data_IF_800891235875
#
_entry.id   IF_800891235875
#
_cell.length_a   1.000
_cell.length_b   1.000
_cell.length_c   1.000
_cell.angle_alpha   90.00
_cell.angle_beta   90.00
_cell.angle_gamma   90.00
#
_symmetry.space_group_name_H-M   'P 1'
#
loop_
_entity.id
_entity.type
_entity.pdbx_description
1 polymer ?
#
# COMPACT_ATOMS: atom_id res chain seq x y z
N UNK A 1 -20.03 6.22 -11.00
CA UNK A 1 -18.46 5.54 -10.07
C UNK A 1 -17.94 7.01 -9.65
N UNK A 2 -17.02 6.01 -8.42
CA UNK A 2 -16.23 7.17 -7.42
C UNK A 2 -14.78 6.52 -7.52
N UNK A 3 -13.56 6.59 -8.27
CA UNK A 3 -12.32 6.48 -7.88
C UNK A 3 -12.39 6.46 -6.46
N UNK A 4 -11.31 5.42 -6.08
CA UNK A 4 -10.67 5.23 -4.55
C UNK A 4 -9.70 5.45 -3.88
N UNK A 5 -8.89 4.51 -4.57
CA UNK A 5 -7.61 4.67 -4.71
C UNK A 5 -6.63 3.56 -5.57
N UNK A 6 -5.57 3.85 -6.01
CA UNK A 6 -4.65 3.01 -7.27
C UNK A 6 -4.30 1.79 -6.63
N UNK A 7 -4.24 1.11 -7.07
CA UNK A 7 -3.66 -0.60 -6.66
C UNK A 7 -2.38 -0.90 -7.51
N UNK A 8 -1.32 -1.00 -6.79
CA UNK A 8 -0.21 -1.60 -7.26
C UNK A 8 0.34 -2.82 -6.92
N UNK A 9 0.81 -3.54 -8.26
CA UNK A 9 1.07 -4.90 -7.69
C UNK A 9 2.50 -4.56 -7.61
N UNK A 10 2.75 -5.68 -6.58
CA UNK A 10 4.27 -5.99 -6.47
C UNK A 10 4.61 -7.27 -6.23
N UNK A 11 5.99 -7.26 -6.42
CA UNK A 11 6.52 -8.81 -5.96
C UNK A 11 6.13 -9.41 -4.45
N UNK A 12 6.98 -8.39 -3.85
CA UNK A 12 7.36 -8.69 -2.49
C UNK A 12 6.11 -7.66 -1.81
N UNK A 13 5.70 -7.83 -1.02
CA UNK A 13 5.26 -6.44 -0.16
C UNK A 13 6.10 -5.98 1.15
N UNK A 14 7.14 -6.78 1.90
CA UNK A 14 7.94 -6.26 2.63
C UNK A 14 8.94 -4.91 1.97
N UNK A 15 9.38 -4.82 0.88
CA UNK A 15 10.23 -4.03 0.19
C UNK A 15 9.29 -2.51 0.09
N UNK A 16 8.19 -2.72 -0.57
CA UNK A 16 7.30 -1.47 -0.33
C UNK A 16 7.16 -0.89 0.65
N UNK A 17 6.69 -1.68 1.19
CA UNK A 17 6.14 -1.15 2.94
C UNK A 17 6.87 -0.56 3.33
N UNK A 18 8.20 -0.68 3.32
CA UNK A 18 9.74 0.16 4.44
C UNK A 18 9.29 1.02 3.45
N UNK A 19 9.63 1.24 2.05
CA UNK A 19 9.98 2.49 1.03
C UNK A 19 8.79 3.39 1.47
N UNK A 20 7.81 2.97 1.23
CA UNK A 20 6.36 4.04 1.44
C UNK A 20 6.19 4.00 2.94
N UNK A 21 6.90 3.80 4.29
CA UNK A 21 6.77 4.13 5.31
C UNK A 21 8.32 5.20 5.63
N UNK A 22 9.35 4.60 4.90
CA UNK A 22 10.65 5.60 5.19
C UNK A 22 10.85 6.46 4.56
N UNK A 23 10.34 6.28 2.96
CA UNK A 23 10.87 7.43 2.17
C UNK A 23 9.79 8.51 2.00
N UNK A 24 8.42 7.43 2.00
CA UNK A 24 6.99 8.82 2.20
C UNK A 24 6.22 8.96 3.09
N UNK A 25 6.91 8.45 4.15
CA UNK A 25 5.78 8.42 5.52
C UNK A 25 4.74 7.99 5.59
N UNK A 26 3.99 7.03 4.84
CA UNK A 26 3.00 6.60 4.53
C UNK A 26 2.89 5.42 5.67
N UNK A 27 2.04 5.07 6.57
CA UNK A 27 1.99 4.26 7.19
C UNK A 27 0.54 2.99 6.72
N UNK A 28 0.12 2.20 7.83
CA UNK A 28 -0.77 0.79 6.83
C UNK A 28 -1.60 1.38 7.75
N UNK A 29 -3.19 0.99 7.19
CA UNK A 29 -4.66 1.46 7.69
C UNK A 29 -5.15 0.38 7.36
N UNK A 30 -4.94 -0.66 6.89
CA UNK A 30 -5.53 -1.57 6.70
C UNK A 30 -4.47 -3.10 5.74
N UNK A 31 -4.62 -4.11 6.58
CA UNK A 31 -3.71 -5.32 6.18
C UNK A 31 -4.65 -6.86 5.70
N UNK A 32 -5.13 -6.52 4.78
CA UNK A 32 -5.52 -8.37 4.46
C UNK A 32 -4.64 -9.46 3.55
N UNK A 33 -3.65 -9.18 4.48
CA UNK A 33 -2.48 -10.13 4.18
C UNK A 33 -1.67 -10.01 3.00
N UNK A 34 -2.27 -10.24 1.63
CA UNK A 34 -2.21 -10.13 0.00
C UNK A 34 -2.44 -9.22 -0.03
N UNK A 35 -2.77 -8.20 0.51
CA UNK A 35 -3.29 -6.16 0.07
C UNK A 35 -3.22 -5.79 1.49
N UNK A 36 -2.49 -4.14 1.12
CA UNK A 36 -2.24 -3.75 2.10
C UNK A 36 -3.07 -2.30 1.72
N UNK A 37 -3.37 -1.39 2.58
CA UNK A 37 -3.65 -0.14 2.46
C UNK A 37 -3.44 0.71 3.22
N UNK A 38 -2.65 1.63 2.50
CA UNK A 38 -1.60 2.98 3.16
C UNK A 38 -2.30 4.40 3.36
N UNK A 39 -2.01 4.93 4.29
CA UNK A 39 -2.50 6.32 4.45
C UNK A 39 -1.82 7.10 2.56
N UNK A 40 -2.83 8.31 2.34
CA UNK A 40 -3.12 8.63 0.97
C UNK A 40 -3.99 7.56 0.32
N UNK A 41 -4.13 6.83 0.29
CA UNK A 41 -4.98 5.87 -0.48
C UNK A 41 -4.42 4.85 -1.63
N UNK A 42 -3.04 4.71 -1.13
CA UNK A 42 -2.51 3.71 -1.93
C UNK A 42 -3.07 2.21 -1.46
N UNK A 43 -3.40 1.36 -2.42
CA UNK A 43 -3.15 -0.12 -1.97
C UNK A 43 -1.86 -0.75 -2.85
N UNK A 44 -1.34 -1.62 -1.53
CA UNK A 44 -0.25 -2.82 -2.25
C UNK A 44 -0.99 -4.18 -2.19
N UNK A 45 -0.67 -4.53 -3.49
CA UNK A 45 -1.41 -5.92 -3.26
C UNK A 45 0.04 -6.90 -4.22
N UNK A 46 0.03 -8.46 -3.35
CA UNK A 46 0.99 -9.38 -3.93
C UNK A 46 0.02 -10.12 -4.71
#
# INVERSE_FOLDING_TARGET
>A
MKFKSPLLVVSNLEEPKQLYTEILGLRVIMDFGANVTLTGGIALRT
#
